data_IF_683104387194
#
_entry.id   IF_683104387194
#
_cell.length_a   1.000
_cell.length_b   1.000
_cell.length_c   1.000
_cell.angle_alpha   90.00
_cell.angle_beta   90.00
_cell.angle_gamma   90.00
#
_symmetry.space_group_name_H-M   'P 1'
#
loop_
_entity.id
_entity.type
_entity.pdbx_description
1 polymer ?
#
# COMPACT_ATOMS: atom_id res chain seq x y z
N UNK A 1 -59.78 12.86 -27.97
CA UNK A 1 -59.30 11.62 -27.79
C UNK A 1 -57.84 11.70 -28.83
N UNK A 2 -56.77 11.56 -28.33
CA UNK A 2 -55.22 11.52 -28.94
C UNK A 2 -54.32 11.21 -27.81
N UNK A 3 -54.26 9.50 -28.57
CA UNK A 3 -53.42 9.08 -28.14
C UNK A 3 -51.60 9.36 -28.65
N UNK A 4 -50.99 9.51 -27.80
CA UNK A 4 -48.90 9.73 -28.27
C UNK A 4 -48.55 8.17 -27.97
N UNK A 5 -48.53 7.92 -28.91
CA UNK A 5 -46.94 6.53 -28.70
C UNK A 5 -45.92 7.42 -28.66
N UNK A 6 -45.34 6.51 -27.51
CA UNK A 6 -43.91 6.44 -26.92
C UNK A 6 -42.85 5.32 -27.77
N UNK A 7 -41.87 5.98 -28.72
CA UNK A 7 -40.83 5.36 -29.03
C UNK A 7 -39.90 4.38 -28.11
N UNK A 8 -39.51 3.27 -28.18
CA UNK A 8 -38.84 2.11 -27.01
C UNK A 8 -37.43 2.77 -27.33
N UNK A 9 -36.49 3.23 -25.81
CA UNK A 9 -35.70 3.56 -25.19
C UNK A 9 -34.70 2.22 -25.32
N UNK A 10 -34.70 1.10 -26.04
CA UNK A 10 -33.65 0.06 -26.06
C UNK A 10 -32.86 0.46 -26.97
N UNK A 11 -32.82 0.86 -28.61
CA UNK A 11 -31.49 1.30 -29.24
C UNK A 11 -30.48 1.98 -28.98
N UNK A 12 -30.65 2.65 -27.66
CA UNK A 12 -29.42 3.62 -27.42
C UNK A 12 -28.43 2.48 -26.43
N UNK A 13 -29.22 1.69 -25.51
CA UNK A 13 -28.43 1.20 -24.63
C UNK A 13 -27.32 -0.10 -25.20
N UNK A 14 -27.88 -1.07 -26.54
CA UNK A 14 -27.00 -1.94 -27.10
C UNK A 14 -26.07 -1.19 -27.77
N UNK A 15 -25.54 -0.07 -28.04
CA UNK A 15 -24.36 0.70 -28.92
C UNK A 15 -23.70 1.19 -27.69
N UNK A 16 -23.86 1.83 -26.17
CA UNK A 16 -23.24 1.73 -25.13
C UNK A 16 -22.25 0.37 -24.77
N UNK A 17 -23.02 -0.78 -24.50
CA UNK A 17 -22.29 -1.87 -24.38
C UNK A 17 -21.77 -2.31 -24.73
N UNK A 18 -21.67 -2.15 -26.46
CA UNK A 18 -20.66 -2.20 -27.56
C UNK A 18 -19.50 -1.93 -27.36
N UNK A 19 -19.60 -0.06 -27.07
CA UNK A 19 -18.49 0.72 -26.95
C UNK A 19 -17.73 0.01 -25.48
N UNK A 20 -17.87 0.06 -24.62
CA UNK A 20 -17.47 -0.73 -23.28
C UNK A 20 -16.73 -2.22 -23.31
N UNK A 21 -17.91 -2.64 -23.82
CA UNK A 21 -16.42 -4.25 -24.33
C UNK A 21 -15.46 -3.96 -25.51
N UNK A 22 -15.71 -2.62 -25.98
CA UNK A 22 -14.46 -2.92 -26.36
C UNK A 22 -13.01 -1.78 -26.46
N UNK A 23 -13.61 -0.89 -25.44
CA UNK A 23 -12.87 -0.18 -24.66
C UNK A 23 -12.30 -1.44 -23.29
N UNK A 24 -12.64 -2.19 -22.86
CA UNK A 24 -11.57 -3.47 -21.66
C UNK A 24 -10.83 -3.94 -22.40
N UNK A 25 -11.20 -4.73 -23.50
CA UNK A 25 -10.45 -5.39 -24.42
C UNK A 25 -9.33 -4.83 -25.32
N UNK A 26 -9.43 -3.75 -25.12
CA UNK A 26 -8.21 -2.88 -25.88
C UNK A 26 -7.28 -2.61 -24.24
N UNK A 27 -7.79 -2.55 -22.71
CA UNK A 27 -7.05 -2.53 -22.21
C UNK A 27 -6.49 -3.57 -21.75
N UNK A 28 -7.19 -4.51 -21.68
CA UNK A 28 -6.43 -5.67 -21.32
C UNK A 28 -5.48 -6.48 -22.28
N UNK A 29 -5.48 -6.08 -23.60
CA UNK A 29 -4.54 -6.27 -24.45
C UNK A 29 -2.98 -5.24 -24.37
N UNK A 30 -3.64 -4.06 -23.50
CA UNK A 30 -2.28 -2.97 -23.19
C UNK A 30 -1.73 -3.61 -21.63
N UNK A 31 -2.31 -4.54 -20.76
CA UNK A 31 -1.57 -4.98 -19.82
C UNK A 31 -1.10 -6.23 -19.92
N UNK A 32 -1.19 -7.11 -20.92
CA UNK A 32 -0.65 -8.44 -21.72
C UNK A 32 0.69 -7.72 -22.47
N UNK A 33 0.79 -6.75 -22.64
CA UNK A 33 2.48 -6.22 -23.04
C UNK A 33 3.16 -5.42 -22.19
N UNK A 34 2.16 -5.06 -20.78
CA UNK A 34 3.60 -4.67 -19.47
C UNK A 34 4.04 -5.97 -19.40
N UNK A 35 3.05 -7.37 -19.32
CA UNK A 35 3.41 -8.65 -18.58
C UNK A 35 4.36 -9.25 -19.33
N UNK A 36 5.23 -8.96 -20.12
CA UNK A 36 5.75 -9.59 -20.84
C UNK A 36 7.41 -9.89 -19.88
N UNK A 37 7.64 -11.11 -19.62
CA UNK A 37 9.22 -11.39 -18.87
C UNK A 37 9.88 -9.90 -19.80
N UNK A 38 10.45 -9.48 -18.79
CA UNK A 38 12.32 -8.61 -19.44
C UNK A 38 13.34 -9.61 -19.36
N UNK A 39 13.16 -10.95 -19.98
CA UNK A 39 14.61 -11.69 -20.12
C UNK A 39 15.04 -11.88 -21.39
N UNK A 40 14.90 -10.95 -22.47
CA UNK A 40 15.61 -10.56 -23.54
C UNK A 40 15.53 -9.60 -24.40
N UNK A 41 15.76 -8.33 -23.55
CA UNK A 41 16.64 -7.23 -23.88
C UNK A 41 17.79 -6.57 -23.96
N UNK A 42 18.61 -6.75 -25.23
CA UNK A 42 20.18 -6.06 -25.64
C UNK A 42 19.94 -4.29 -24.38
N UNK A 43 21.19 -4.60 -23.63
CA UNK A 43 21.37 -2.96 -22.98
C UNK A 43 21.73 -2.16 -24.28
N UNK A 44 21.38 -0.99 -24.09
CA UNK A 44 21.85 0.24 -25.05
C UNK A 44 23.31 0.86 -24.62
N UNK A 45 24.12 0.07 -25.28
CA UNK A 45 25.40 0.66 -24.80
C UNK A 45 25.80 2.27 -25.13
N UNK A 46 25.53 2.75 -23.51
CA UNK A 46 25.87 4.00 -23.50
C UNK A 46 27.42 4.28 -23.66
N UNK A 47 27.96 5.15 -24.21
CA UNK A 47 29.24 5.24 -25.13
C UNK A 47 29.82 6.65 -23.58
N UNK A 48 30.16 5.94 -22.65
CA UNK A 48 30.89 7.23 -21.89
C UNK A 48 32.20 7.43 -22.76
N UNK A 49 32.54 8.63 -23.10
CA UNK A 49 33.64 9.26 -23.72
C UNK A 49 34.13 9.48 -22.27
N UNK A 50 35.61 8.64 -21.43
CA UNK A 50 36.23 9.24 -20.56
C UNK A 50 37.77 9.84 -21.46
N UNK A 51 37.71 10.71 -21.47
CA UNK A 51 39.23 10.97 -21.75
C UNK A 51 40.32 11.09 -20.66
N UNK A 52 41.39 10.31 -20.83
CA UNK A 52 42.68 10.41 -19.48
C UNK A 52 43.33 11.96 -19.61
N UNK A 53 43.12 13.21 -18.44
CA UNK A 53 44.29 13.72 -17.88
C UNK A 53 45.17 13.22 -16.88
N UNK A 54 46.83 12.68 -17.35
CA UNK A 54 47.87 11.99 -17.07
C UNK A 54 48.18 13.24 -15.56
N UNK A 55 48.59 12.24 -14.75
CA UNK A 55 49.16 13.19 -13.77
C UNK A 55 49.49 12.90 -12.36
N UNK A 56 49.78 11.81 -11.74
CA UNK A 56 51.12 11.79 -10.73
C UNK A 56 49.80 11.46 -9.05
N UNK A 57 50.53 11.20 -8.01
CA UNK A 57 51.14 10.59 -7.88
C UNK A 57 50.70 9.69 -6.15
N UNK A 58 51.32 8.09 -6.07
CA UNK A 58 51.39 7.48 -4.91
C UNK A 58 50.37 8.28 -3.11
N UNK A 59 49.73 6.97 -3.04
CA UNK A 59 49.92 6.30 -1.65
C UNK A 59 48.90 4.99 -1.45
N UNK A 60 49.22 4.07 -0.95
CA UNK A 60 48.29 3.17 -0.13
C UNK A 60 46.72 3.02 -0.09
N UNK A 61 47.34 1.42 -0.96
CA UNK A 61 46.35 0.74 -0.27
C UNK A 61 44.81 0.44 0.48
N UNK A 62 43.55 0.29 -0.34
CA UNK A 62 42.84 -0.93 0.16
C UNK A 62 42.32 -1.25 -0.83
N UNK A 63 42.39 -2.33 -0.86
CA UNK A 63 41.74 -3.93 -1.85
C UNK A 63 40.08 -3.90 -1.24
N UNK A 64 39.16 -2.98 -2.14
CA UNK A 64 37.79 -3.51 -2.34
C UNK A 64 37.58 -4.72 -3.18
N UNK A 65 37.64 -5.50 -2.45
CA UNK A 65 36.33 -6.61 -3.38
C UNK A 65 34.62 -6.48 -3.11
N UNK A 66 33.99 -6.44 -4.21
CA UNK A 66 32.71 -5.78 -3.87
C UNK A 66 31.92 -7.40 -3.90
N UNK A 67 31.34 -7.20 -2.41
CA UNK A 67 29.74 -7.90 -2.57
C UNK A 67 28.95 -6.88 -1.39
N UNK A 68 27.80 -6.28 -2.81
CA UNK A 68 27.03 -5.04 -2.08
C UNK A 68 26.14 -6.07 -1.43
N UNK A 69 26.34 -5.97 0.22
CA UNK A 69 24.69 -6.08 0.30
C UNK A 69 25.54 -4.45 1.34
N UNK A 70 24.27 -3.50 1.49
CA UNK A 70 25.24 -2.54 1.96
C UNK A 70 24.02 -2.73 3.40
N UNK A 71 24.69 -3.49 4.34
CA UNK A 71 24.23 -3.50 5.66
C UNK A 71 24.10 -2.76 6.50
N UNK A 72 23.17 -1.84 6.34
CA UNK A 72 22.81 -0.15 6.96
C UNK A 72 23.29 -0.74 8.67
N UNK A 73 24.45 -0.04 9.40
CA UNK A 73 25.00 -0.67 10.00
C UNK A 73 23.65 -0.03 11.33
N UNK A 74 23.69 -1.00 12.38
CA UNK A 74 23.07 -1.12 13.15
C UNK A 74 23.20 0.39 14.34
N UNK A 75 23.99 1.02 14.06
CA UNK A 75 24.57 2.25 15.30
C UNK A 75 24.75 3.73 14.51
N UNK A 76 23.67 3.85 13.52
CA UNK A 76 23.55 5.37 12.77
C UNK A 76 22.47 5.80 13.59
N UNK A 77 22.82 6.20 15.21
CA UNK A 77 21.94 7.29 15.48
C UNK A 77 21.14 7.84 15.31
N UNK A 78 19.98 7.27 15.46
CA UNK A 78 18.76 7.56 15.76
C UNK A 78 18.54 8.60 17.01
N UNK A 79 18.92 10.08 16.36
CA UNK A 79 18.42 10.76 17.58
C UNK A 79 16.89 10.80 18.00
N UNK A 80 16.87 10.88 19.40
CA UNK A 80 15.38 10.56 20.41
C UNK A 80 14.41 10.92 19.66
N UNK A 81 13.60 10.67 19.34
CA UNK A 81 12.11 10.83 18.42
C UNK A 81 12.04 12.04 19.26
N UNK A 82 11.16 13.14 18.89
CA UNK A 82 11.08 14.46 19.21
C UNK A 82 9.70 14.01 20.10
N UNK A 83 9.31 14.49 21.16
CA UNK A 83 8.06 14.65 21.88
C UNK A 83 6.62 14.81 21.04
N UNK A 84 6.77 15.59 20.24
CA UNK A 84 5.82 16.10 19.37
C UNK A 84 5.28 14.79 18.10
N UNK A 85 6.38 14.33 17.79
CA UNK A 85 6.42 13.19 17.17
C UNK A 85 5.74 12.08 17.84
N UNK A 86 6.33 11.50 18.77
CA UNK A 86 5.91 10.65 19.75
C UNK A 86 4.44 10.39 19.43
N UNK A 87 3.61 11.96 19.95
CA UNK A 87 2.59 12.25 20.14
C UNK A 87 1.80 11.91 19.04
N UNK A 88 2.08 12.24 17.63
CA UNK A 88 1.65 11.69 16.74
C UNK A 88 1.57 10.33 16.36
N UNK A 89 2.73 9.74 16.48
CA UNK A 89 2.46 8.15 16.53
C UNK A 89 1.24 7.95 17.48
N UNK A 90 0.99 8.17 18.61
CA UNK A 90 0.18 7.84 19.41
C UNK A 90 -0.88 8.16 19.21
N UNK A 91 -1.26 9.49 18.86
CA UNK A 91 -2.82 9.82 18.25
C UNK A 91 -3.49 8.54 16.71
N UNK A 92 -2.43 8.52 15.76
CA UNK A 92 -2.85 7.42 14.73
C UNK A 92 -3.02 6.38 15.21
N UNK A 93 -2.00 5.33 16.20
CA UNK A 93 -1.99 4.28 16.57
C UNK A 93 -3.26 3.96 17.64
N UNK A 94 -3.66 4.97 17.84
CA UNK A 94 -4.80 5.10 18.78
C UNK A 94 -6.40 4.80 18.04
N UNK A 95 -6.10 6.11 16.98
CA UNK A 95 -7.00 6.30 16.09
C UNK A 95 -7.23 4.76 14.98
N UNK A 96 -6.05 4.00 14.54
CA UNK A 96 -6.66 2.80 14.27
C UNK A 96 -6.72 1.75 14.91
N UNK A 97 -6.79 1.64 16.22
CA UNK A 97 -6.99 1.02 17.21
C UNK A 97 -8.32 1.46 17.46
N UNK A 98 -9.09 2.32 17.91
CA UNK A 98 -10.17 2.83 17.80
C UNK A 98 -11.22 1.91 16.54
N UNK A 99 -10.79 1.92 15.58
CA UNK A 99 -11.65 2.13 14.30
C UNK A 99 -11.85 0.84 14.16
N UNK A 100 -10.79 -0.05 14.17
CA UNK A 100 -10.50 -2.05 14.14
C UNK A 100 -11.55 -1.88 15.47
N UNK A 101 -11.63 -1.78 16.70
CA UNK A 101 -12.88 -1.84 17.69
C UNK A 101 -14.15 -1.32 17.48
N UNK A 102 -14.58 -0.24 16.74
CA UNK A 102 -15.86 -0.08 16.09
C UNK A 102 -16.37 -1.38 15.17
N UNK A 103 -14.87 -1.54 13.65
CA UNK A 103 -15.67 -2.19 12.82
C UNK A 103 -15.59 -3.85 13.74
N UNK A 104 -15.27 -4.06 14.68
CA UNK A 104 -15.50 -5.55 15.58
C UNK A 104 -16.55 -5.30 16.51
N UNK A 105 -17.35 -4.04 17.18
CA UNK A 105 -17.99 -3.87 17.50
C UNK A 105 -19.49 -4.59 16.67
N UNK A 106 -19.46 -3.53 15.62
CA UNK A 106 -20.41 -3.69 14.57
C UNK A 106 -20.63 -4.74 13.88
N UNK A 107 -19.91 -5.55 13.87
CA UNK A 107 -20.19 -7.02 13.34
C UNK A 107 -20.65 -7.26 11.50
N UNK A 108 -20.09 -6.35 10.98
CA UNK A 108 -20.87 -6.20 10.10
C UNK A 108 -21.19 -7.26 8.87
N UNK A 109 -22.27 -7.93 8.24
CA UNK A 109 -22.20 -8.91 7.67
C UNK A 109 -22.95 -8.58 6.29
N UNK A 110 -22.39 -9.37 5.17
CA UNK A 110 -22.66 -9.31 3.66
C UNK A 110 -24.52 -9.14 3.67
N UNK A 111 -25.43 -9.82 3.93
CA UNK A 111 -26.46 -9.66 4.56
C UNK A 111 -27.66 -8.47 5.17
N UNK A 112 -26.48 -7.89 6.03
CA UNK A 112 -26.94 -7.13 7.06
C UNK A 112 -26.90 -5.44 6.00
N UNK A 113 -27.63 -4.14 6.83
CA UNK A 113 -28.20 -3.39 6.79
C UNK A 113 -27.23 -2.57 5.86
N UNK A 114 -27.21 -1.89 4.75
CA UNK A 114 -26.64 -1.06 4.06
C UNK A 114 -25.55 -0.27 5.23
N UNK A 115 -26.43 0.50 5.66
CA UNK A 115 -25.71 1.86 6.96
C UNK A 115 -24.09 0.82 7.46
N UNK A 116 -24.39 -0.71 8.23
CA UNK A 116 -23.79 -1.08 9.20
C UNK A 116 -22.74 -1.55 8.15
N UNK A 117 -22.53 -2.46 6.52
CA UNK A 117 -21.66 -2.82 6.44
C UNK A 117 -21.10 -1.25 5.63
N UNK A 118 -21.52 -0.53 5.28
CA UNK A 118 -20.80 0.84 4.95
C UNK A 118 -19.91 1.11 6.20
N UNK A 119 -20.55 1.46 7.47
CA UNK A 119 -19.65 1.68 8.60
C UNK A 119 -18.38 1.21 8.80
N UNK A 120 -18.56 -0.39 8.30
CA UNK A 120 -18.10 -1.36 8.71
C UNK A 120 -16.45 -0.85 7.39
N UNK A 121 -17.08 -1.28 6.40
CA UNK A 121 -15.91 -0.55 5.19
C UNK A 121 -15.46 0.82 5.68
N UNK A 122 -15.91 1.77 6.08
CA UNK A 122 -15.46 3.30 6.53
C UNK A 122 -14.33 2.96 7.48
N UNK A 123 -14.77 2.41 8.70
CA UNK A 123 -13.61 1.91 9.99
C UNK A 123 -12.87 0.97 9.26
N UNK A 124 -12.59 0.36 8.40
CA UNK A 124 -11.59 -0.40 8.07
C UNK A 124 -10.34 0.80 7.46
N UNK A 125 -10.97 1.29 6.46
CA UNK A 125 -10.60 2.74 5.71
C UNK A 125 -9.75 3.36 6.60
N UNK A 126 -10.34 4.24 7.34
CA UNK A 126 -9.74 4.61 8.46
C UNK A 126 -8.82 4.10 9.35
N UNK A 127 -8.89 3.05 9.58
CA UNK A 127 -7.77 2.40 10.57
C UNK A 127 -6.64 1.88 9.42
N UNK A 128 -6.69 1.27 8.45
CA UNK A 128 -6.12 1.03 7.40
C UNK A 128 -4.79 2.13 6.91
N UNK A 129 -5.42 3.19 6.73
CA UNK A 129 -4.89 4.79 6.71
C UNK A 129 -4.49 5.48 7.93
N UNK A 130 -4.51 5.24 8.88
CA UNK A 130 -3.92 5.95 10.13
C UNK A 130 -2.52 4.61 10.28
N UNK A 131 -2.67 3.20 9.91
CA UNK A 131 -1.82 2.46 10.04
C UNK A 131 -0.68 2.66 8.53
N UNK A 132 -1.00 3.15 7.31
CA UNK A 132 0.09 3.28 6.12
C UNK A 132 0.58 4.82 6.70
N UNK A 133 -0.22 5.65 6.89
CA UNK A 133 0.45 6.79 7.45
C UNK A 133 2.04 6.41 8.33
N UNK A 134 1.19 5.95 9.37
CA UNK A 134 2.53 5.49 10.48
C UNK A 134 3.43 4.97 9.26
N UNK A 135 3.15 4.32 8.89
CA UNK A 135 4.66 3.48 7.91
C UNK A 135 5.73 4.45 7.25
N UNK A 136 4.53 5.63 6.58
CA UNK A 136 5.10 6.53 6.02
C UNK A 136 6.22 7.35 7.05
N UNK A 137 5.48 7.88 8.20
CA UNK A 137 6.06 8.53 9.38
C UNK A 137 7.60 7.67 9.53
N UNK A 138 7.64 6.16 10.30
CA UNK A 138 8.38 5.25 10.62
C UNK A 138 9.78 5.61 9.11
N UNK A 139 9.23 5.41 7.95
CA UNK A 139 10.07 5.58 6.53
C UNK A 139 11.34 6.76 6.95
N UNK A 140 10.46 7.67 7.03
CA UNK A 140 10.63 9.00 7.26
C UNK A 140 12.02 9.44 8.14
N UNK A 141 11.53 9.00 9.74
CA UNK A 141 12.32 8.95 10.53
C UNK A 141 13.19 8.43 10.89
N UNK A 142 13.45 6.91 10.34
CA UNK A 142 14.35 6.24 9.78
C UNK A 142 14.99 6.58 8.79
N UNK A 143 15.35 7.57 8.61
CA UNK A 143 16.67 8.18 7.46
C UNK A 143 15.95 7.82 6.25
N UNK A 144 14.95 6.96 5.66
CA UNK A 144 14.63 6.60 4.40
C UNK A 144 13.32 7.42 3.93
N UNK A 145 13.46 7.98 2.70
CA UNK A 145 12.10 9.03 1.80
C UNK A 145 11.24 8.10 1.43
N UNK A 146 10.31 8.46 2.16
CA UNK A 146 8.65 7.45 1.73
C UNK A 146 8.84 7.73 0.81
N UNK A 147 8.44 6.20 0.20
CA UNK A 147 7.87 6.07 -0.88
C UNK A 147 6.20 5.91 -1.16
N UNK A 148 5.84 4.69 -1.93
CA UNK A 148 4.37 4.04 -1.62
C UNK A 148 4.49 3.09 -0.36
N UNK A 149 2.99 2.69 -0.05
CA UNK A 149 2.68 1.90 0.73
C UNK A 149 3.45 0.25 1.17
N UNK A 150 3.35 -0.19 -0.57
CA UNK A 150 4.20 -1.35 -0.25
C UNK A 150 5.81 -1.16 0.06
N UNK A 151 6.78 0.04 -0.76
CA UNK A 151 7.88 0.26 -0.05
C UNK A 151 8.23 0.07 1.41
N UNK A 152 7.35 1.61 2.02
CA UNK A 152 7.15 2.13 3.65
C UNK A 152 7.11 0.29 4.58
N UNK A 153 5.85 -0.48 3.95
CA UNK A 153 5.25 -1.68 4.71
C UNK A 153 6.55 -2.25 5.00
N UNK A 154 7.34 -2.85 3.74
CA UNK A 154 8.35 -3.89 4.00
C UNK A 154 9.61 -3.34 4.32
N UNK A 155 9.90 -1.98 3.76
CA UNK A 155 11.01 -1.73 4.84
C UNK A 155 10.68 -1.39 6.70
N UNK A 156 9.53 -1.13 7.30
CA UNK A 156 9.09 -1.74 8.65
C UNK A 156 9.41 -3.32 8.74
N UNK A 157 9.46 -4.14 7.65
CA UNK A 157 9.50 -5.90 7.89
C UNK A 157 10.99 -6.30 8.08
N UNK A 158 11.83 -5.17 6.98
CA UNK A 158 13.01 -5.61 6.89
C UNK A 158 13.86 -4.97 8.44
N UNK A 159 13.52 -3.92 9.20
CA UNK A 159 13.96 -3.28 10.16
C UNK A 159 13.11 -4.23 11.60
N UNK A 160 12.55 -4.87 11.29
CA UNK A 160 12.27 -6.15 12.59
C UNK A 160 11.29 -4.70 12.89
N UNK A 161 10.66 -4.18 12.94
CA UNK A 161 9.18 -3.40 13.02
C UNK A 161 8.13 -4.15 13.08
N UNK A 162 7.91 -4.79 12.37
CA UNK A 162 6.58 -5.74 12.18
C UNK A 162 6.79 -7.04 11.65
N UNK A 163 6.13 -8.10 12.33
CA UNK A 163 6.45 -9.42 11.77
C UNK A 163 5.44 -9.61 10.11
N UNK A 164 5.78 -10.70 9.76
CA UNK A 164 5.22 -11.15 8.54
C UNK A 164 3.88 -10.59 8.13
N UNK A 165 3.24 -11.68 9.09
CA UNK A 165 1.95 -11.70 8.96
C UNK A 165 1.17 -10.20 9.42
N UNK A 166 1.78 -9.27 10.17
CA UNK A 166 1.17 -7.65 10.24
C UNK A 166 1.61 -6.98 8.73
N UNK A 167 2.57 -7.15 8.23
CA UNK A 167 3.37 -6.41 7.19
C UNK A 167 2.47 -7.10 5.88
N UNK A 168 1.81 -8.72 5.80
CA UNK A 168 1.40 -8.32 4.63
C UNK A 168 -0.41 -8.34 4.92
N UNK A 169 -0.74 -8.18 6.00
CA UNK A 169 -2.25 -7.37 6.09
C UNK A 169 -1.97 -6.37 5.96
N UNK A 170 -0.99 -5.74 5.80
CA UNK A 170 -0.73 -4.07 5.73
C UNK A 170 -1.09 -3.57 3.92
N UNK A 171 -0.33 -4.71 3.37
CA UNK A 171 -0.16 -4.66 1.71
C UNK A 171 -1.44 -5.55 1.49
N UNK A 172 -2.70 -6.18 1.64
CA UNK A 172 -3.94 -6.63 1.24
C UNK A 172 -4.53 -5.59 1.85
N UNK A 173 -4.52 -4.97 2.94
CA UNK A 173 -5.37 -3.54 3.04
C UNK A 173 -5.32 -2.37 2.40
N UNK A 174 -4.02 -2.11 1.97
CA UNK A 174 -3.67 -1.32 0.84
C UNK A 174 -4.43 -1.19 -0.48
N UNK A 175 -4.17 -2.58 -0.53
CA UNK A 175 -5.32 -2.84 -1.95
C UNK A 175 -6.75 -3.02 -1.93
N UNK A 176 -6.86 -3.60 -0.47
CA UNK A 176 -8.76 -3.57 -0.27
C UNK A 176 -9.13 -2.09 -0.50
N UNK A 177 -8.55 -1.33 -0.10
CA UNK A 177 -8.87 0.38 0.33
C UNK A 177 -9.05 0.68 -1.00
N UNK A 178 -8.18 -0.14 -1.95
CA UNK A 178 -8.56 0.71 -4.00
C UNK A 178 -9.95 -0.18 -3.84
N UNK A 179 -10.25 -1.32 -3.80
CA UNK A 179 -10.84 -1.89 -4.11
C UNK A 179 -12.46 -1.13 -3.63
N UNK A 180 -11.97 -1.43 -2.41
CA UNK A 180 -13.85 -0.46 -1.77
C UNK A 180 -13.79 0.79 -2.27
N UNK A 181 -13.27 1.74 -2.89
CA UNK A 181 -13.26 2.72 -3.42
C UNK A 181 -14.20 3.00 -4.84
N UNK A 182 -13.63 2.08 -5.64
CA UNK A 182 -13.52 1.98 -7.57
C UNK A 182 -14.41 1.19 -7.65
N UNK A 183 -14.70 -0.45 -7.17
CA UNK A 183 -15.99 -1.39 -7.25
C UNK A 183 -17.07 -1.01 -6.72
N UNK A 184 -18.18 -0.34 -6.62
CA UNK A 184 -19.21 -0.02 -6.10
C UNK A 184 -20.63 -1.11 -6.87
N UNK A 185 -19.91 -2.22 -7.53
CA UNK A 185 -20.88 -2.82 -8.27
C UNK A 185 -21.94 -4.21 -7.19
N UNK A 186 -21.97 -3.74 -6.14
CA UNK A 186 -22.66 -4.74 -4.94
C UNK A 186 -22.45 -5.96 -4.82
N UNK A 187 -21.59 -6.83 -5.95
CA UNK A 187 -21.56 -8.15 -6.38
C UNK A 187 -20.46 -8.65 -5.25
N UNK A 188 -19.67 -7.78 -4.15
CA UNK A 188 -18.47 -8.29 -3.31
C UNK A 188 -18.68 -8.33 -2.10
N UNK A 189 -19.63 -7.66 -1.59
CA UNK A 189 -19.78 -7.22 0.18
C UNK A 189 -19.39 -8.88 1.08
N UNK A 190 -19.49 -9.65 0.19
CA UNK A 190 -18.93 -11.36 1.17
C UNK A 190 -17.69 -10.74 1.12
N UNK A 191 -16.94 -10.87 0.04
CA UNK A 191 -15.82 -11.20 -0.02
C UNK A 191 -14.92 -10.03 0.62
N UNK A 192 -15.41 -8.92 0.35
CA UNK A 192 -15.17 -7.68 0.93
C UNK A 192 -15.11 -7.65 2.41
N UNK A 193 -16.17 -8.02 3.13
CA UNK A 193 -16.43 -8.32 4.71
C UNK A 193 -15.47 -9.24 5.02
N UNK A 194 -15.47 -10.52 4.86
CA UNK A 194 -14.58 -11.28 5.00
C UNK A 194 -13.28 -11.30 5.37
N UNK A 195 -12.82 -10.64 3.91
CA UNK A 195 -11.55 -10.42 3.51
C UNK A 195 -10.83 -9.01 4.83
N UNK A 196 -11.80 -8.17 5.29
CA UNK A 196 -12.08 -7.30 6.33
C UNK A 196 -11.62 -7.86 7.54
N UNK A 197 -12.60 -9.23 8.01
CA UNK A 197 -12.56 -10.00 9.43
C UNK A 197 -11.10 -10.53 9.44
N UNK A 198 -10.73 -11.48 8.22
CA UNK A 198 -9.89 -12.25 8.69
C UNK A 198 -8.25 -10.98 8.78
N UNK A 199 -8.47 -9.77 8.19
CA UNK A 199 -7.26 -8.54 8.10
C UNK A 199 -6.97 -8.31 9.87
N UNK A 200 -8.78 -7.67 10.26
CA UNK A 200 -8.62 -7.07 11.49
C UNK A 200 -7.73 -7.25 13.13
N UNK A 201 -7.31 -8.93 13.16
CA UNK A 201 -6.53 -9.42 14.03
C UNK A 201 -4.78 -8.71 13.71
N UNK A 202 -4.52 -9.00 12.42
CA UNK A 202 -3.44 -8.89 12.22
C UNK A 202 -3.27 -6.99 11.90
N UNK A 203 -3.87 -6.50 11.43
CA UNK A 203 -3.69 -4.77 11.67
C UNK A 203 -3.77 -4.86 12.87
N UNK A 204 -4.95 -5.02 14.03
CA UNK A 204 -4.61 -4.62 15.70
C UNK A 204 -2.63 -5.35 15.99
N UNK A 205 -2.35 -6.38 15.64
CA UNK A 205 -1.21 -6.70 16.03
C UNK A 205 0.00 -5.73 15.41
N UNK A 206 -0.62 -5.43 14.01
CA UNK A 206 0.80 -4.22 13.78
C UNK A 206 0.42 -2.75 14.58
N UNK A 207 -0.36 -2.55 15.02
CA UNK A 207 -0.29 -1.37 15.90
C UNK A 207 0.46 -1.47 17.15
N UNK A 208 0.32 -2.64 18.05
CA UNK A 208 0.87 -3.00 19.01
C UNK A 208 2.73 -3.41 18.61
N UNK A 209 3.06 -3.60 17.57
CA UNK A 209 4.58 -4.35 17.52
C UNK A 209 4.97 -2.75 16.85
N UNK A 210 3.83 -1.64 16.07
CA UNK A 210 5.28 -0.53 16.31
C UNK A 210 5.25 0.00 17.52
N UNK A 211 3.62 0.15 18.40
CA UNK A 211 3.80 0.74 19.70
C UNK A 211 4.64 -0.07 20.49
N UNK A 212 5.25 -0.90 20.63
CA UNK A 212 6.22 -1.66 21.24
C UNK A 212 7.49 -1.72 20.50
N UNK A 213 7.53 -0.74 19.15
CA UNK A 213 8.93 -0.76 18.98
C UNK A 213 9.44 1.23 19.28
N UNK A 214 8.15 2.00 19.14
CA UNK A 214 8.41 3.19 19.61
C UNK A 214 8.69 3.27 21.18
N UNK A 215 8.23 2.35 21.72
CA UNK A 215 8.68 2.75 23.23
C UNK A 215 10.01 1.89 23.65
N UNK A 216 10.25 1.43 23.14
CA UNK A 216 12.01 0.70 23.33
C UNK A 216 12.90 1.93 21.96
N UNK A 217 12.75 2.55 21.25
CA UNK A 217 13.18 3.51 20.35
C UNK A 217 13.15 4.95 20.43
N UNK A 218 11.80 5.36 21.23
CA UNK A 218 11.76 6.95 20.96
C UNK A 218 12.18 7.39 21.97
#
# INVERSE_FOLDING_TARGET
MVGRRQRPIWRHHRRLHQHHRRRQRRRDLGWRRLLRPVANQPEPRRRCRVTPRRGAERDAQLSATARGVAFVCRCALLSPLQPERLSRYADKLDRARQRLGAFEAWKPTPEGPLKDRLAGYKALQEASQALLDTASMLAKDLGTPPKDNHANISMLEEHNILSEAPARALHEVAGLRNRLVHEDNGRDDEIAIDSARRLAPDLRKACEEVRSWLSRNG
#
